data_IF_521587756874
#
_entry.id   IF_521587756874
#
_cell.length_a   1.000
_cell.length_b   1.000
_cell.length_c   1.000
_cell.angle_alpha   90.00
_cell.angle_beta   90.00
_cell.angle_gamma   90.00
#
_symmetry.space_group_name_H-M   'P 1'
#
loop_
_entity.id
_entity.type
_entity.pdbx_description
1 polymer ?
#
# COMPACT_ATOMS: atom_id res chain seq x y z
N UNK A 1 -8.78 15.02 -1.12
CA UNK A 1 -8.29 16.34 -0.65
C UNK A 1 -7.92 16.96 0.80
N UNK A 2 -8.53 16.36 1.64
CA UNK A 2 -8.79 16.28 3.26
C UNK A 2 -7.21 16.27 3.96
N UNK A 3 -6.79 14.92 3.36
CA UNK A 3 -4.59 15.12 4.12
C UNK A 3 -3.69 16.79 4.00
N UNK A 4 -4.24 17.19 2.75
CA UNK A 4 -3.86 18.45 2.04
C UNK A 4 -4.34 19.86 2.56
N UNK A 5 -5.80 19.35 2.75
CA UNK A 5 -6.66 20.94 2.52
C UNK A 5 -6.87 21.11 3.85
N UNK A 6 -6.61 20.60 5.18
CA UNK A 6 -6.25 21.04 6.39
C UNK A 6 -5.07 22.39 6.14
N UNK A 7 -4.90 23.63 5.70
CA UNK A 7 -4.15 24.10 5.71
C UNK A 7 -3.19 23.65 7.09
N UNK A 8 -2.10 23.25 7.08
CA UNK A 8 -1.07 23.04 7.97
C UNK A 8 -0.83 24.83 8.40
N UNK A 9 -1.41 25.91 8.92
CA UNK A 9 -0.93 26.98 9.48
C UNK A 9 0.45 26.56 9.52
N UNK A 10 1.64 27.38 9.24
CA UNK A 10 3.01 26.26 9.68
C UNK A 10 3.08 26.66 10.99
N UNK A 11 2.25 26.96 11.85
CA UNK A 11 3.06 27.17 13.44
C UNK A 11 1.74 27.27 14.34
N UNK A 12 0.32 26.51 14.13
CA UNK A 12 -0.58 26.50 15.10
C UNK A 12 0.21 25.32 15.62
N UNK A 13 0.88 25.66 17.19
CA UNK A 13 1.60 25.33 18.76
C UNK A 13 0.33 24.47 18.73
N UNK A 14 0.36 23.22 18.97
CA UNK A 14 0.21 22.52 19.64
C UNK A 14 0.35 22.98 21.41
N UNK A 15 -0.74 23.15 21.72
CA UNK A 15 -0.73 23.94 22.76
C UNK A 15 -0.36 22.95 24.53
N UNK A 16 -0.10 21.69 24.31
CA UNK A 16 0.74 20.96 24.76
C UNK A 16 2.04 20.70 24.07
N UNK A 17 2.76 21.45 23.74
CA UNK A 17 3.74 21.12 22.95
C UNK A 17 4.99 21.21 24.19
N UNK A 18 5.49 20.08 24.68
CA UNK A 18 6.59 20.21 26.18
C UNK A 18 8.14 19.95 25.26
N UNK A 19 8.66 19.75 24.41
CA UNK A 19 9.66 20.09 23.32
C UNK A 19 9.96 20.31 22.37
N UNK A 20 11.14 20.62 22.03
CA UNK A 20 11.76 21.31 20.75
C UNK A 20 12.45 20.17 19.87
N UNK A 21 12.15 20.47 18.60
CA UNK A 21 13.04 19.87 17.55
C UNK A 21 13.31 20.42 16.44
N UNK A 22 14.44 20.53 16.13
CA UNK A 22 14.96 21.48 14.83
C UNK A 22 15.10 20.77 13.79
N UNK A 23 15.08 20.86 12.30
CA UNK A 23 15.15 20.63 11.28
C UNK A 23 16.78 21.45 11.10
N UNK A 24 17.83 20.33 10.95
CA UNK A 24 19.19 21.14 10.93
C UNK A 24 19.35 21.48 9.23
N UNK A 25 18.76 20.96 8.45
CA UNK A 25 18.90 21.66 7.17
C UNK A 25 18.42 22.60 6.57
N UNK A 26 17.06 23.15 7.44
CA UNK A 26 16.35 24.18 7.11
C UNK A 26 16.26 25.58 7.97
N UNK A 27 16.63 24.84 9.76
CA UNK A 27 16.58 25.23 10.66
C UNK A 27 15.14 25.70 11.01
N UNK A 28 14.46 25.06 10.63
CA UNK A 28 12.92 24.72 10.96
C UNK A 28 12.69 24.09 12.03
N UNK A 29 12.00 24.95 13.10
CA UNK A 29 11.36 25.11 14.73
C UNK A 29 10.51 23.91 14.87
N UNK A 30 10.02 22.98 15.26
CA UNK A 30 8.51 21.70 15.30
C UNK A 30 8.46 21.98 16.99
N UNK A 31 7.72 22.38 17.58
CA UNK A 31 6.87 22.11 18.85
C UNK A 31 6.35 20.92 19.19
N UNK A 32 6.89 19.78 19.86
CA UNK A 32 6.19 18.47 19.63
C UNK A 32 5.85 17.79 21.29
N UNK A 33 4.82 17.00 21.27
CA UNK A 33 5.08 16.47 22.59
C UNK A 33 5.31 15.40 22.90
N UNK A 34 6.54 15.55 23.74
CA UNK A 34 7.95 13.89 24.50
C UNK A 34 7.27 12.91 24.43
N UNK A 35 5.91 12.53 25.11
CA UNK A 35 5.47 11.30 25.49
C UNK A 35 4.52 11.04 24.17
N UNK A 36 4.29 11.68 22.97
CA UNK A 36 3.67 11.29 21.80
C UNK A 36 4.84 10.49 21.39
N UNK A 37 5.95 10.71 21.30
CA UNK A 37 7.27 11.06 20.54
C UNK A 37 7.63 9.14 20.68
N UNK A 38 7.61 9.32 22.44
CA UNK A 38 7.97 7.91 23.24
C UNK A 38 7.10 6.64 22.94
N UNK A 39 5.81 7.09 23.07
CA UNK A 39 5.10 5.97 22.54
C UNK A 39 5.14 5.51 21.41
N UNK A 40 5.15 6.63 20.53
CA UNK A 40 5.28 6.14 18.88
C UNK A 40 6.29 5.72 18.48
N UNK A 41 7.63 5.88 19.00
CA UNK A 41 9.35 5.48 18.39
C UNK A 41 10.13 5.03 19.61
N UNK A 42 10.41 3.66 19.19
CA UNK A 42 11.38 3.38 20.38
C UNK A 42 12.81 4.03 20.03
N UNK A 43 13.29 4.47 19.08
CA UNK A 43 14.44 5.32 18.99
C UNK A 43 14.00 6.60 19.65
N UNK A 44 12.96 7.36 19.45
CA UNK A 44 12.48 8.56 20.79
C UNK A 44 12.71 8.55 22.14
N UNK A 45 12.10 7.34 22.72
CA UNK A 45 12.14 6.92 23.69
C UNK A 45 12.99 6.81 24.39
N UNK A 46 14.51 5.73 23.63
CA UNK A 46 15.79 5.29 24.32
C UNK A 46 16.69 6.56 24.14
N UNK A 47 16.36 7.62 23.22
CA UNK A 47 17.41 9.09 23.42
C UNK A 47 17.07 9.84 24.32
N UNK A 48 15.19 9.75 24.72
CA UNK A 48 15.18 10.90 26.05
C UNK A 48 15.76 9.67 27.20
N UNK A 49 15.49 8.92 27.66
CA UNK A 49 16.19 8.30 28.39
C UNK A 49 17.69 7.94 28.90
N UNK A 50 18.64 8.30 27.86
CA UNK A 50 19.71 8.71 28.17
C UNK A 50 19.73 10.12 28.85
N UNK A 51 18.77 10.88 27.83
CA UNK A 51 19.22 12.36 28.50
C UNK A 51 18.91 12.48 29.87
N UNK A 52 17.82 12.15 30.57
CA UNK A 52 17.13 11.95 31.77
C UNK A 52 17.72 10.93 32.94
N UNK A 53 19.05 10.68 32.57
CA UNK A 53 19.73 9.63 33.23
C UNK A 53 21.31 10.50 33.96
N UNK A 54 20.98 11.43 33.77
CA UNK A 54 21.55 12.81 34.64
C UNK A 54 22.95 13.19 34.58
N UNK A 55 23.50 12.90 33.03
CA UNK A 55 24.94 13.42 32.38
C UNK A 55 24.34 15.01 33.11
N UNK A 56 24.49 15.69 33.69
CA UNK A 56 25.20 17.29 34.63
C UNK A 56 24.65 18.06 33.34
N UNK A 57 23.14 18.10 33.05
CA UNK A 57 22.79 19.43 32.11
C UNK A 57 22.83 20.57 33.63
N UNK A 58 23.67 21.28 33.91
CA UNK A 58 23.57 22.43 34.37
C UNK A 58 22.03 23.71 33.94
N UNK A 59 21.62 23.42 35.54
CA UNK A 59 19.96 24.15 35.22
C UNK A 59 19.62 25.49 34.20
N UNK A 60 20.78 26.10 33.99
CA UNK A 60 21.03 27.28 32.96
C UNK A 60 20.88 26.66 31.58
N UNK A 61 21.11 25.93 31.34
CA UNK A 61 20.85 25.62 29.42
C UNK A 61 19.37 24.84 29.00
N UNK A 62 18.88 26.14 28.53
CA UNK A 62 17.58 25.87 27.68
C UNK A 62 17.86 25.22 26.36
N UNK A 63 19.06 24.92 26.16
CA UNK A 63 19.28 24.43 24.86
C UNK A 63 18.72 22.75 25.46
N UNK A 64 19.28 22.39 26.21
CA UNK A 64 18.01 20.83 27.02
C UNK A 64 17.25 20.48 26.48
N UNK A 65 16.35 21.47 25.52
CA UNK A 65 15.24 20.83 25.62
C UNK A 65 14.48 20.92 23.97
N UNK A 66 15.78 21.09 23.27
CA UNK A 66 16.02 20.74 21.82
C UNK A 66 16.60 20.03 21.35
N UNK A 67 15.80 19.17 20.11
CA UNK A 67 16.65 18.10 19.45
C UNK A 67 16.88 18.66 18.16
N UNK A 68 18.24 18.22 17.25
CA UNK A 68 18.22 18.64 15.96
C UNK A 68 18.24 17.19 15.43
N UNK A 69 17.65 17.38 14.28
CA UNK A 69 17.32 16.08 12.87
C UNK A 69 17.74 16.40 12.30
N UNK A 70 18.43 15.83 11.24
CA UNK A 70 18.98 16.17 9.65
C UNK A 70 17.92 15.77 8.70
N UNK A 71 16.44 15.74 9.46
CA UNK A 71 15.62 15.31 8.13
C UNK A 71 15.46 16.82 7.52
N UNK A 72 14.58 16.65 6.34
CA UNK A 72 14.25 18.32 5.96
C UNK A 72 12.76 18.31 7.06
N UNK A 73 12.41 19.42 6.88
CA UNK A 73 11.30 19.92 7.55
C UNK A 73 9.60 19.41 7.23
N UNK A 74 10.08 18.83 5.89
CA UNK A 74 8.40 18.33 5.50
C UNK A 74 8.53 17.33 5.95
N UNK A 75 9.54 16.32 5.82
CA UNK A 75 9.84 14.79 6.63
C UNK A 75 9.29 15.03 8.09
N UNK A 76 9.70 15.82 8.77
CA UNK A 76 9.55 15.93 9.97
C UNK A 76 8.00 16.37 10.02
N UNK A 77 7.53 17.46 9.48
CA UNK A 77 6.37 17.36 9.64
C UNK A 77 5.36 16.17 9.41
N UNK A 78 5.42 15.45 7.86
CA UNK A 78 5.07 14.06 8.26
C UNK A 78 5.01 13.05 9.42
N UNK A 79 6.51 12.84 9.98
CA UNK A 79 6.82 12.06 11.22
C UNK A 79 6.09 12.71 12.12
N UNK A 80 6.20 13.78 12.37
CA UNK A 80 4.63 14.49 14.26
C UNK A 80 4.01 14.71 13.14
N UNK A 81 3.00 14.53 12.46
CA UNK A 81 1.84 14.37 11.76
C UNK A 81 1.42 13.40 12.55
N UNK A 82 2.37 11.80 12.10
CA UNK A 82 1.67 10.38 11.89
C UNK A 82 2.02 10.16 13.33
N UNK A 83 3.30 11.03 14.31
CA UNK A 83 3.00 10.05 15.80
C UNK A 83 2.03 11.00 16.96
N UNK A 84 1.37 12.43 16.54
CA UNK A 84 0.72 12.72 17.08
C UNK A 84 -0.77 12.95 16.81
N UNK A 85 -1.19 12.42 15.43
CA UNK A 85 -2.59 12.35 14.77
C UNK A 85 -2.40 10.92 13.93
N UNK A 86 -1.97 9.60 14.58
CA UNK A 86 -1.99 8.74 13.23
C UNK A 86 -3.65 8.88 12.64
N UNK A 87 -3.46 8.14 12.02
CA UNK A 87 -4.73 8.20 10.50
C UNK A 87 -5.47 6.83 11.31
N UNK A 88 -6.93 6.60 11.20
CA UNK A 88 -8.00 5.57 11.51
C UNK A 88 -6.69 4.57 10.01
N UNK A 89 -6.88 2.84 11.30
CA UNK A 89 -6.44 2.21 9.95
C UNK A 89 -7.63 1.98 9.23
N UNK A 90 -7.01 1.49 7.55
CA UNK A 90 -7.99 1.59 6.53
C UNK A 90 -8.79 0.06 6.25
N UNK A 91 -9.66 0.30 6.28
CA UNK A 91 -10.43 -0.78 6.33
C UNK A 91 -11.58 -0.65 4.76
N UNK A 92 -11.22 -2.18 4.10
CA UNK A 92 -11.87 -2.26 3.05
C UNK A 92 -13.41 -2.36 3.15
N UNK A 93 -14.61 -1.78 2.23
CA UNK A 93 -15.92 -1.36 2.71
C UNK A 93 -16.84 -3.12 2.83
N UNK A 94 -17.40 -3.25 4.01
CA UNK A 94 -17.59 -4.60 4.29
C UNK A 94 -18.75 -5.46 3.16
N UNK A 95 -18.34 -6.01 2.36
CA UNK A 95 -19.03 -6.38 1.58
C UNK A 95 -20.38 -7.31 2.65
N UNK A 96 -21.49 -6.61 1.68
CA UNK A 96 -22.63 -6.95 2.35
C UNK A 96 -23.10 -8.40 2.86
N UNK A 97 -22.74 -9.03 3.44
CA UNK A 97 -23.11 -10.48 3.31
C UNK A 97 -24.56 -10.72 3.38
N UNK A 98 -24.75 -10.87 1.91
CA UNK A 98 -26.16 -10.71 1.23
C UNK A 98 -26.19 -11.35 -0.16
N UNK A 99 -27.04 -12.45 0.10
CA UNK A 99 -27.74 -13.29 -1.22
C UNK A 99 -26.67 -13.45 -1.92
N UNK A 100 -27.00 -15.28 -2.42
CA UNK A 100 -26.68 -16.15 -3.04
C UNK A 100 -26.56 -16.16 -4.38
N UNK A 101 -26.55 -15.02 -5.01
CA UNK A 101 -27.27 -15.19 -6.62
C UNK A 101 -26.57 -14.16 -7.35
N UNK A 102 -26.04 -12.94 -6.82
CA UNK A 102 -25.26 -12.19 -7.86
C UNK A 102 -23.58 -12.53 -8.00
N UNK A 103 -23.10 -13.52 -8.87
CA UNK A 103 -21.65 -13.93 -8.77
C UNK A 103 -21.04 -13.49 -9.82
N UNK A 104 -21.50 -12.85 -10.67
CA UNK A 104 -21.76 -12.03 -12.19
C UNK A 104 -20.75 -10.43 -12.39
N UNK A 105 -21.43 -9.85 -11.12
CA UNK A 105 -21.08 -8.34 -11.51
C UNK A 105 -19.96 -7.70 -10.56
N UNK A 106 -19.46 -9.06 -9.98
CA UNK A 106 -18.34 -8.68 -8.93
C UNK A 106 -16.66 -8.59 -9.54
N UNK A 107 -17.22 -9.27 -10.53
CA UNK A 107 -15.84 -9.96 -11.30
C UNK A 107 -15.30 -8.92 -12.24
N UNK A 108 -15.27 -7.69 -12.55
CA UNK A 108 -15.05 -6.69 -13.77
C UNK A 108 -15.35 -5.27 -13.02
N UNK A 109 -15.85 -5.06 -11.86
CA UNK A 109 -15.51 -3.80 -11.30
C UNK A 109 -14.31 -3.47 -10.56
N UNK A 110 -13.47 -4.22 -10.79
CA UNK A 110 -11.82 -4.16 -10.18
C UNK A 110 -10.89 -2.96 -10.05
N UNK A 111 -11.60 -1.75 -9.93
CA UNK A 111 -11.25 -0.68 -9.48
C UNK A 111 -12.03 0.12 -8.66
N UNK A 112 -11.59 -0.29 -7.44
CA UNK A 112 -12.12 0.34 -6.50
C UNK A 112 -11.85 1.44 -6.32
N UNK A 113 -12.29 2.86 -6.37
CA UNK A 113 -12.73 3.99 -6.42
C UNK A 113 -12.07 4.43 -5.00
N UNK A 114 -10.97 4.89 -4.77
CA UNK A 114 -11.13 5.14 -3.34
C UNK A 114 -11.94 6.14 -2.46
N UNK A 115 -11.53 6.66 -1.92
CA UNK A 115 -12.80 7.80 -1.34
C UNK A 115 -11.29 8.47 -1.34
N UNK A 116 -11.11 9.76 -1.64
CA UNK A 116 -9.60 10.51 -1.46
C UNK A 116 -9.63 11.15 -0.49
N UNK A 117 -10.47 11.10 0.63
CA UNK A 117 -10.38 11.62 1.68
C UNK A 117 -10.14 10.91 2.85
N UNK A 118 -9.76 9.46 2.47
CA UNK A 118 -10.18 8.27 3.61
C UNK A 118 -8.54 7.54 3.77
N UNK A 119 -7.52 7.77 2.71
CA UNK A 119 -6.80 6.73 2.60
C UNK A 119 -5.64 8.00 2.22
N UNK A 120 -4.61 7.78 2.86
CA UNK A 120 -2.93 8.38 2.63
C UNK A 120 -2.08 8.29 1.13
N UNK A 121 -2.61 9.58 0.82
CA UNK A 121 -1.85 9.76 -0.69
C UNK A 121 -0.48 9.00 -1.18
N UNK A 122 -1.10 7.72 -1.98
CA UNK A 122 0.04 6.72 -2.20
C UNK A 122 1.56 7.27 -2.28
N UNK A 123 1.68 8.94 -2.79
CA UNK A 123 3.25 9.34 -2.98
C UNK A 123 3.51 9.43 -1.73
N UNK A 124 2.67 9.68 -0.71
CA UNK A 124 3.59 9.73 0.53
C UNK A 124 3.87 8.53 1.64
N UNK A 125 2.96 7.43 1.14
CA UNK A 125 2.99 6.06 2.10
C UNK A 125 4.67 5.58 1.71
N UNK A 126 5.35 5.90 0.90
CA UNK A 126 6.82 5.36 0.96
C UNK A 126 7.71 5.87 1.73
N UNK A 127 7.45 7.11 1.83
CA UNK A 127 8.07 8.19 2.58
C UNK A 127 8.09 8.05 3.88
N UNK A 128 6.58 7.75 4.38
CA UNK A 128 6.01 7.51 5.78
C UNK A 128 6.89 6.10 6.29
N UNK A 129 6.92 5.31 5.23
CA UNK A 129 7.40 3.78 5.20
C UNK A 129 9.42 3.72 5.91
N UNK A 130 10.04 4.91 4.96
CA UNK A 130 11.29 4.52 5.37
C UNK A 130 11.35 5.32 6.70
N UNK A 131 10.50 6.83 7.00
CA UNK A 131 10.32 7.34 8.05
C UNK A 131 10.18 6.41 9.18
N UNK A 132 9.22 5.40 9.00
CA UNK A 132 8.88 4.09 10.05
C UNK A 132 9.83 3.65 10.19
N UNK A 133 10.58 2.88 9.27
CA UNK A 133 11.68 2.57 9.34
C UNK A 133 12.95 2.80 10.58
N UNK A 134 13.25 4.26 9.76
CA UNK A 134 14.38 5.13 10.47
C UNK A 134 14.15 5.31 11.67
N UNK A 135 12.91 5.79 12.06
CA UNK A 135 12.54 5.96 13.98
C UNK A 135 11.99 4.81 14.57
N UNK A 136 12.11 3.25 14.09
CA UNK A 136 11.90 2.29 14.13
C UNK A 136 10.27 2.74 15.42
N UNK A 137 9.40 3.01 14.31
CA UNK A 137 7.79 3.72 14.97
C UNK A 137 7.06 2.68 15.49
N UNK A 138 5.92 2.27 16.33
CA UNK A 138 5.38 1.23 17.00
C UNK A 138 4.66 0.88 16.04
N UNK A 139 4.62 -1.12 16.34
CA UNK A 139 3.61 -1.86 15.55
C UNK A 139 2.37 -1.07 15.23
N UNK A 140 1.43 -0.47 16.12
CA UNK A 140 0.17 0.13 15.68
C UNK A 140 0.33 1.31 14.55
N UNK A 141 1.12 1.97 14.62
CA UNK A 141 1.47 2.54 12.83
C UNK A 141 1.57 1.95 12.33
N UNK A 142 3.05 1.18 12.67
CA UNK A 142 2.98 0.28 11.29
C UNK A 142 1.88 -0.41 10.68
N UNK A 143 0.95 -0.75 11.12
CA UNK A 143 -0.34 -1.52 11.00
C UNK A 143 -1.21 -0.70 10.08
N UNK A 144 -1.41 0.36 10.89
CA UNK A 144 -1.98 1.83 10.00
C UNK A 144 -1.41 2.07 8.69
N UNK A 145 -0.08 2.18 8.42
CA UNK A 145 0.13 2.15 6.90
C UNK A 145 0.27 1.05 6.39
N UNK A 146 0.29 0.09 6.77
CA UNK A 146 0.29 -0.97 5.95
C UNK A 146 -1.16 -1.47 5.47
N UNK A 147 -2.61 -0.81 6.40
CA UNK A 147 -3.90 -1.02 5.68
C UNK A 147 -3.76 0.15 4.55
N UNK A 148 -3.49 0.65 4.86
CA UNK A 148 -3.30 2.11 4.01
C UNK A 148 -2.57 1.44 2.49
N UNK A 149 -1.66 0.92 2.66
CA UNK A 149 -0.42 0.39 1.46
C UNK A 149 -1.35 -0.72 0.69
N UNK A 150 -1.90 -0.99 1.61
CA UNK A 150 -2.95 -2.54 1.04
C UNK A 150 -4.36 -2.04 0.54
N UNK A 151 -4.39 -1.18 0.53
CA UNK A 151 -5.60 0.18 -0.46
C UNK A 151 -5.38 0.47 -1.38
N UNK A 152 -4.13 0.47 -1.69
CA UNK A 152 -3.62 0.53 -3.56
C UNK A 152 -3.25 -0.25 -4.20
N UNK A 153 -3.25 -1.94 -3.66
CA UNK A 153 -3.69 -2.64 -4.40
C UNK A 153 -3.80 -3.32 -5.96
N UNK A 154 -4.91 -2.01 -6.21
CA UNK A 154 -5.45 -2.23 -7.33
C UNK A 154 -5.18 -1.52 -8.25
N UNK A 155 -4.44 -0.28 -8.04
CA UNK A 155 -4.42 1.03 -8.84
C UNK A 155 -2.78 1.59 -8.83
N UNK A 156 -2.34 0.66 -8.10
CA UNK A 156 -0.67 0.68 -7.86
C UNK A 156 -0.30 -0.40 -7.58
N UNK A 157 -0.90 -1.27 -7.96
CA UNK A 157 -0.23 -3.26 -8.03
C UNK A 157 1.14 -3.48 -7.84
N UNK A 158 1.82 -3.09 -8.81
CA UNK A 158 3.24 -3.28 -9.51
C UNK A 158 4.14 -2.71 -7.77
N UNK A 159 3.73 -1.21 -7.83
CA UNK A 159 4.82 -0.70 -6.44
C UNK A 159 4.54 -1.31 -4.94
N UNK A 160 2.85 -1.44 -4.87
CA UNK A 160 2.69 -1.86 -3.91
C UNK A 160 2.88 -3.44 -3.54
N UNK A 161 3.24 -4.78 -4.71
CA UNK A 161 4.15 -5.97 -4.48
C UNK A 161 5.21 -5.40 -4.40
N UNK A 162 6.28 -4.67 -4.87
CA UNK A 162 7.30 -4.42 -4.55
C UNK A 162 7.55 -3.88 -3.15
N UNK A 163 6.85 -3.03 -2.23
CA UNK A 163 6.75 -2.77 -0.94
C UNK A 163 6.69 -3.60 -0.07
N UNK A 164 5.48 -4.38 -0.46
CA UNK A 164 4.93 -5.47 0.14
C UNK A 164 5.84 -6.84 0.79
N UNK A 165 6.60 -6.78 -0.62
CA UNK A 165 7.70 -7.71 -0.22
C UNK A 165 8.81 -7.44 0.51
N UNK A 166 9.28 -6.17 0.12
CA UNK A 166 10.42 -5.94 0.76
C UNK A 166 10.29 -5.56 2.89
N UNK A 167 8.87 -5.42 2.87
CA UNK A 167 8.10 -5.30 4.03
C UNK A 167 7.74 -7.24 4.74
N UNK A 168 7.87 -7.95 3.95
CA UNK A 168 7.56 -9.80 4.46
C UNK A 168 5.69 -9.29 4.62
N UNK A 169 5.33 -8.48 3.88
CA UNK A 169 3.37 -8.48 4.04
C UNK A 169 2.98 -9.73 2.62
N UNK A 170 3.49 -10.74 3.24
CA UNK A 170 2.84 -12.12 2.10
C UNK A 170 1.58 -11.65 1.32
N UNK A 171 0.74 -11.34 2.53
CA UNK A 171 -0.81 -11.18 1.89
C UNK A 171 -1.28 -9.99 1.24
N UNK A 172 -0.52 -8.95 1.61
CA UNK A 172 -0.64 -7.63 0.45
C UNK A 172 0.23 -7.97 -0.82
N UNK A 173 1.64 -8.23 -0.75
CA UNK A 173 2.26 -8.80 -2.03
C UNK A 173 1.10 -9.77 -2.70
N UNK A 174 1.04 -10.73 -2.39
CA UNK A 174 -0.19 -11.85 -2.95
C UNK A 174 -1.35 -11.14 -3.62
N UNK A 175 -2.50 -10.42 -2.82
CA UNK A 175 -3.22 -9.27 -3.45
C UNK A 175 -2.85 -9.12 -4.87
N UNK A 176 -1.87 -7.37 -4.29
CA UNK A 176 -1.48 -7.07 -5.38
C UNK A 176 -1.22 -7.88 -6.52
N UNK A 177 -0.35 -8.90 -6.60
CA UNK A 177 -0.08 -9.35 -8.10
C UNK A 177 -1.27 -9.94 -8.86
N UNK A 178 -2.68 -10.53 -7.84
CA UNK A 178 -3.64 -10.45 -8.72
C UNK A 178 -4.01 -9.38 -9.92
N UNK A 179 -3.54 -8.26 -9.59
CA UNK A 179 -3.63 -6.96 -10.63
C UNK A 179 -2.72 -6.64 -11.21
N UNK A 180 -1.57 -7.55 -11.64
CA UNK A 180 -0.52 -7.29 -12.75
C UNK A 180 -0.73 -8.27 -14.16
N UNK A 181 -2.07 -9.22 -13.89
CA UNK A 181 -1.75 -9.62 -15.31
C UNK A 181 -2.07 -8.71 -16.64
N UNK A 182 -2.99 -7.56 -15.91
CA UNK A 182 -2.81 -6.46 -17.49
C UNK A 182 -2.27 -5.05 -16.73
N UNK A 183 -1.36 -4.35 -17.29
CA UNK A 183 -0.93 -4.90 -18.33
C UNK A 183 0.59 -5.56 -17.97
N UNK A 184 0.44 -6.65 -19.21
CA UNK A 184 1.94 -7.99 -18.84
C UNK A 184 3.25 -7.07 -18.28
N UNK A 185 3.69 -8.21 -17.70
CA UNK A 185 5.33 -7.63 -16.82
C UNK A 185 6.17 -6.98 -17.78
N UNK A 186 6.48 -7.63 -19.01
CA UNK A 186 7.24 -7.03 -20.39
C UNK A 186 6.61 -6.10 -21.02
N UNK A 187 5.93 -5.62 -20.22
CA UNK A 187 5.56 -3.56 -20.97
C UNK A 187 5.83 -3.05 -20.06
N UNK A 188 6.33 -3.25 -18.71
CA UNK A 188 6.96 -2.71 -17.56
C UNK A 188 8.13 -2.03 -18.14
N UNK A 189 8.92 -0.52 -17.83
CA UNK A 189 10.43 -0.28 -17.86
C UNK A 189 11.14 -0.62 -16.85
N UNK A 190 12.23 -0.74 -17.42
CA UNK A 190 13.09 -1.25 -16.26
C UNK A 190 13.31 -0.07 -15.09
N UNK A 191 12.71 1.16 -15.05
CA UNK A 191 12.26 1.86 -13.98
C UNK A 191 11.69 1.57 -13.20
N UNK A 192 10.37 0.90 -13.83
CA UNK A 192 9.24 0.14 -13.11
C UNK A 192 9.70 -0.76 -12.35
N UNK A 193 10.21 -1.81 -12.61
CA UNK A 193 10.90 -2.79 -12.18
C UNK A 193 11.77 -2.94 -11.35
N UNK A 194 11.94 -1.50 -11.12
CA UNK A 194 13.02 -1.14 -9.89
C UNK A 194 12.94 -1.49 -8.44
N UNK A 195 11.43 -1.21 -8.38
CA UNK A 195 11.10 -0.54 -7.35
C UNK A 195 10.30 -2.36 -6.47
N UNK A 196 11.11 -3.35 -7.48
CA UNK A 196 10.65 -4.99 -6.65
C UNK A 196 12.10 -5.08 -6.24
N UNK A 197 12.25 -5.51 -5.11
CA UNK A 197 13.87 -5.66 -4.21
C UNK A 197 14.58 -6.31 -4.80
N UNK A 198 14.64 -7.31 -5.10
CA UNK A 198 15.56 -8.51 -5.61
C UNK A 198 14.92 -9.07 -6.97
N UNK A 199 16.01 -9.72 -7.68
CA UNK A 199 15.38 -10.86 -8.78
C UNK A 199 14.94 -11.90 -8.30
N UNK A 200 15.01 -12.28 -7.11
CA UNK A 200 14.51 -13.26 -6.75
C UNK A 200 12.79 -13.01 -6.56
N UNK A 201 12.54 -11.91 -5.92
CA UNK A 201 11.04 -11.73 -5.87
C UNK A 201 10.64 -10.93 -7.48
N UNK A 202 11.17 -10.92 -8.45
CA UNK A 202 10.58 -10.32 -9.40
C UNK A 202 10.54 -11.32 -10.53
N UNK A 203 11.28 -12.84 -10.19
CA UNK A 203 11.21 -14.38 -10.72
C UNK A 203 9.87 -15.08 -10.30
N UNK A 204 9.55 -14.90 -8.75
CA UNK A 204 8.50 -15.57 -8.38
C UNK A 204 7.26 -14.88 -9.05
N UNK A 205 7.09 -13.21 -9.04
CA UNK A 205 5.63 -12.70 -10.03
C UNK A 205 5.81 -13.49 -11.20
N UNK A 206 6.97 -13.47 -12.18
CA UNK A 206 6.71 -13.87 -13.44
C UNK A 206 6.46 -15.63 -13.42
N UNK A 207 6.75 -16.47 -12.47
CA UNK A 207 6.42 -17.54 -12.17
C UNK A 207 4.96 -17.66 -11.58
N UNK A 208 4.77 -16.82 -10.88
CA UNK A 208 2.97 -16.54 -10.64
C UNK A 208 1.99 -16.46 -11.87
N UNK A 209 2.35 -15.43 -12.61
CA UNK A 209 1.59 -15.41 -13.57
C UNK A 209 1.56 -16.22 -14.63
N UNK A 210 2.88 -16.93 -15.01
CA UNK A 210 2.84 -18.30 -15.91
C UNK A 210 1.81 -19.29 -15.48
N UNK A 211 2.17 -19.31 -14.65
CA UNK A 211 0.67 -20.69 -13.71
C UNK A 211 -0.15 -19.64 -13.65
N UNK A 212 -0.59 -19.07 -13.26
CA UNK A 212 -2.00 -17.98 -13.40
C UNK A 212 -2.45 -18.25 -15.12
N UNK A 213 -1.51 -17.83 -15.92
CA UNK A 213 -1.76 -17.86 -17.09
C UNK A 213 -2.25 -19.11 -17.79
N UNK A 214 -1.46 -20.11 -17.66
CA UNK A 214 -1.95 -21.50 -17.96
C UNK A 214 -3.16 -21.94 -17.07
N UNK A 215 -3.32 -21.97 -16.18
CA UNK A 215 -4.48 -22.59 -15.06
C UNK A 215 -5.84 -21.74 -15.59
N UNK A 216 -5.68 -20.30 -16.23
CA UNK A 216 -6.80 -19.50 -16.70
C UNK A 216 -7.06 -20.54 -18.05
N UNK A 217 -5.99 -20.19 -19.06
CA UNK A 217 -6.30 -21.55 -20.45
C UNK A 217 -6.90 -22.60 -20.06
N UNK A 218 -6.38 -23.22 -19.09
CA UNK A 218 -6.96 -24.82 -18.66
C UNK A 218 -7.84 -24.46 -18.53
N UNK A 219 -8.91 -23.51 -17.40
CA UNK A 219 -10.24 -23.52 -17.36
C UNK A 219 -10.72 -23.35 -18.52
N UNK A 220 -10.41 -22.14 -19.16
CA UNK A 220 -11.21 -21.77 -20.86
C UNK A 220 -11.20 -22.73 -21.54
N UNK A 221 -10.55 -23.28 -21.50
CA UNK A 221 -10.65 -24.36 -22.61
C UNK A 221 -11.28 -26.00 -22.32
N UNK A 222 -11.53 -25.95 -21.01
CA UNK A 222 -12.14 -27.14 -20.49
C UNK A 222 -13.60 -26.66 -20.40
N UNK A 223 -14.07 -25.42 -20.49
CA UNK A 223 -15.52 -25.23 -20.03
C UNK A 223 -16.67 -25.35 -21.75
N UNK A 224 -17.35 -25.90 -21.33
CA UNK A 224 -18.45 -26.54 -22.54
C UNK A 224 -19.49 -24.95 -22.84
N UNK A 225 -19.77 -25.04 -23.93
CA UNK A 225 -21.10 -24.11 -24.25
C UNK A 225 -22.57 -24.39 -23.72
N UNK A 226 -22.55 -25.75 -23.13
CA UNK A 226 -24.05 -26.34 -22.98
C UNK A 226 -23.18 -27.36 -21.75
N UNK A 227 -23.25 -26.72 -20.55
CA UNK A 227 -23.07 -27.70 -19.67
C UNK A 227 -24.33 -28.59 -19.18
N UNK A 228 -24.11 -29.88 -18.83
CA UNK A 228 -25.05 -31.27 -19.01
C UNK A 228 -26.09 -31.10 -20.44
N UNK A 229 -25.69 -30.35 -21.20
CA UNK A 229 -26.64 -30.18 -22.15
C UNK A 229 -27.75 -29.54 -22.47
N UNK A 230 -27.45 -28.27 -21.08
CA UNK A 230 -28.65 -27.36 -21.17
C UNK A 230 -28.81 -26.30 -21.93
N UNK A 231 -29.96 -26.24 -22.52
CA UNK A 231 -29.62 -24.79 -23.48
C UNK A 231 -29.50 -25.57 -24.90
N UNK A 232 -29.55 -26.66 -25.10
CA UNK A 232 -28.69 -27.13 -26.64
C UNK A 232 -29.68 -27.72 -27.39
N UNK A 233 -29.90 -26.61 -28.64
CA UNK A 233 -31.02 -26.45 -29.56
C UNK A 233 -30.32 -27.78 -30.44
N UNK A 234 -31.20 -28.70 -31.30
CA UNK A 234 -30.82 -29.74 -31.95
C UNK A 234 -30.74 -29.14 -33.59
N UNK A 235 -31.17 -28.17 -33.87
CA UNK A 235 -30.67 -27.24 -35.11
C UNK A 235 -29.29 -26.33 -34.96
N UNK A 236 -28.98 -25.93 -33.85
CA UNK A 236 -28.05 -24.94 -34.16
C UNK A 236 -26.67 -25.45 -33.01
N UNK A 237 -27.10 -25.88 -32.28
CA UNK A 237 -25.75 -26.52 -31.28
C UNK A 237 -24.47 -26.91 -31.78
N UNK A 238 -24.25 -27.43 -33.16
CA UNK A 238 -23.18 -27.92 -33.69
C UNK A 238 -22.82 -26.44 -34.11
N UNK A 239 -23.32 -25.62 -34.82
CA UNK A 239 -22.89 -23.94 -35.41
C UNK A 239 -22.24 -23.33 -33.51
N UNK A 240 -22.87 -23.55 -32.94
CA UNK A 240 -22.77 -22.74 -31.39
C UNK A 240 -22.06 -23.49 -30.85
N UNK A 241 -21.82 -24.29 -30.78
CA UNK A 241 -19.91 -25.07 -30.84
C UNK A 241 -18.87 -25.03 -31.69
N UNK A 242 -19.06 -24.33 -32.65
CA UNK A 242 -17.68 -23.81 -33.58
C UNK A 242 -17.43 -22.83 -33.32
N UNK A 243 -19.14 -21.68 -32.97
CA UNK A 243 -18.43 -20.57 -33.04
C UNK A 243 -17.96 -20.31 -30.88
N UNK A 244 -18.06 -21.22 -30.10
CA UNK A 244 -17.90 -20.89 -29.05
C UNK A 244 -16.28 -21.70 -28.99
N UNK A 245 -15.71 -22.86 -29.52
CA UNK A 245 -14.69 -23.38 -29.48
C UNK A 245 -13.64 -22.03 -30.29
N UNK A 246 -14.10 -21.63 -31.35
CA UNK A 246 -13.16 -20.55 -31.78
C UNK A 246 -13.02 -18.78 -31.01
N UNK A 247 -13.95 -18.41 -30.16
CA UNK A 247 -14.01 -17.64 -29.22
C UNK A 247 -13.43 -18.24 -28.21
N UNK A 248 -12.83 -19.41 -27.89
CA UNK A 248 -12.10 -19.88 -26.70
C UNK A 248 -10.79 -19.67 -27.24
N UNK A 249 -10.45 -19.77 -28.62
CA UNK A 249 -8.89 -19.52 -29.06
C UNK A 249 -8.78 -18.14 -28.86
N UNK A 250 -9.54 -17.65 -29.25
CA UNK A 250 -9.41 -15.65 -29.07
C UNK A 250 -9.00 -15.21 -28.24
N UNK A 251 -9.91 -15.46 -27.07
CA UNK A 251 -9.15 -15.25 -25.37
C UNK A 251 -8.60 -16.01 -25.07
N UNK A 252 -7.86 -16.73 -25.36
CA UNK A 252 -6.75 -17.68 -25.12
C UNK A 252 -5.39 -16.73 -25.52
N UNK A 253 -5.52 -16.76 -26.80
CA UNK A 253 -4.42 -16.02 -27.57
C UNK A 253 -4.33 -14.52 -26.75
N UNK A 254 -5.43 -13.69 -26.03
CA UNK A 254 -5.21 -12.58 -25.84
C UNK A 254 -4.75 -12.96 -23.95
N UNK A 255 -5.59 -13.41 -23.08
CA UNK A 255 -4.95 -14.13 -22.35
C UNK A 255 -3.18 -14.31 -21.97
N UNK A 256 -2.46 -14.89 -23.08
CA UNK A 256 -1.22 -15.46 -23.52
C UNK A 256 -0.24 -13.90 -23.63
N UNK A 257 -1.26 -13.33 -24.57
CA UNK A 257 -0.58 -11.54 -24.57
C UNK A 257 -1.03 -10.75 -23.28
N UNK A 258 -1.27 -11.18 -21.87
CA UNK A 258 -1.72 -10.28 -21.34
C UNK A 258 -2.87 -8.97 -21.46
N UNK A 259 -3.92 -9.07 -22.54
CA UNK A 259 -4.32 -8.75 -23.41
C UNK A 259 -6.52 -9.10 -22.33
#
# INVERSE_FOLDING_TARGET
MAWYSSRVSPCEYDAEADFVVRSVPSGQVFGVNRTRLEEGSSVFRDMFSCCDSGYVVSELDQDARMLDLDESAEHLSLLFHLLHAPPEPHSPPKVPKGSNHDFHDKVFHIQQTLPPDTVIPFPLIPTLLTLADKYALSDAILHVLHTHLAAYTSTHSLRVYGYAVSLGLETVAARASTYLLDPPLSSHTAQDISVIPNAEAYHRLVQLHAYRIKKLTTYLMGEEIFPHGYGKCPRHSAQTQEVWEDRKKVVCAKIQAGK
#
